data_IF_574222306494
#
_entry.id   IF_574222306494
#
_cell.length_a   1.000
_cell.length_b   1.000
_cell.length_c   1.000
_cell.angle_alpha   90.00
_cell.angle_beta   90.00
_cell.angle_gamma   90.00
#
_symmetry.space_group_name_H-M   'P 1'
#
loop_
_entity.id
_entity.type
_entity.pdbx_description
1 polymer ?
#
# COMPACT_ATOMS: atom_id res chain seq x y z
N UNK A 1 -59.58 -22.12 -23.89
CA UNK A 1 -58.37 -22.22 -24.23
C UNK A 1 -56.78 -23.18 -24.19
N UNK A 2 -56.86 -24.15 -24.47
CA UNK A 2 -55.68 -24.70 -23.59
C UNK A 2 -54.75 -24.25 -24.60
N UNK A 3 -53.82 -23.68 -23.39
CA UNK A 3 -52.21 -23.17 -23.62
C UNK A 3 -51.21 -24.46 -24.58
N UNK A 4 -51.22 -24.24 -25.53
CA UNK A 4 -50.42 -25.02 -26.54
C UNK A 4 -48.91 -24.88 -25.60
N UNK A 5 -47.83 -25.94 -25.17
CA UNK A 5 -46.71 -26.38 -24.61
C UNK A 5 -45.61 -25.95 -25.75
N UNK A 6 -44.80 -24.50 -24.87
CA UNK A 6 -44.00 -24.02 -26.20
C UNK A 6 -42.90 -25.38 -26.69
N UNK A 7 -43.21 -25.33 -28.18
CA UNK A 7 -42.07 -25.76 -28.69
C UNK A 7 -41.37 -26.71 -28.37
N UNK A 8 -40.17 -27.84 -28.47
CA UNK A 8 -39.10 -27.78 -27.64
C UNK A 8 -37.93 -26.59 -27.93
N UNK A 9 -38.09 -26.46 -29.31
CA UNK A 9 -37.13 -25.73 -29.77
C UNK A 9 -37.13 -24.28 -29.23
N UNK A 10 -38.20 -23.56 -28.40
CA UNK A 10 -38.81 -22.38 -27.99
C UNK A 10 -38.20 -22.60 -26.27
N UNK A 11 -38.40 -24.10 -25.79
CA UNK A 11 -37.74 -24.20 -24.41
C UNK A 11 -36.37 -24.00 -24.75
N UNK A 12 -35.72 -24.83 -25.60
CA UNK A 12 -33.96 -24.98 -25.61
C UNK A 12 -33.61 -23.15 -25.56
N UNK A 13 -33.99 -22.60 -26.39
CA UNK A 13 -33.98 -20.95 -26.82
C UNK A 13 -33.88 -20.78 -25.61
N UNK A 14 -34.93 -20.73 -24.42
CA UNK A 14 -34.87 -19.97 -23.10
C UNK A 14 -33.72 -20.32 -22.59
N UNK A 15 -33.51 -21.51 -22.71
CA UNK A 15 -32.99 -21.59 -21.28
C UNK A 15 -31.10 -21.87 -21.93
N UNK A 16 -31.34 -21.60 -23.32
CA UNK A 16 -29.65 -21.15 -23.93
C UNK A 16 -29.85 -19.29 -23.45
N UNK A 17 -30.84 -18.63 -23.79
CA UNK A 17 -30.98 -17.45 -23.43
C UNK A 17 -30.40 -17.10 -21.91
N UNK A 18 -31.27 -17.70 -21.28
CA UNK A 18 -30.99 -17.94 -19.95
C UNK A 18 -29.17 -18.27 -19.33
N UNK A 19 -28.70 -19.23 -19.88
CA UNK A 19 -27.31 -19.65 -19.67
C UNK A 19 -26.35 -18.07 -20.14
N UNK A 20 -26.67 -17.62 -21.37
CA UNK A 20 -26.18 -16.35 -21.95
C UNK A 20 -26.20 -15.13 -20.89
N UNK A 21 -27.08 -15.15 -20.56
CA UNK A 21 -27.87 -14.10 -19.59
C UNK A 21 -26.84 -14.21 -18.19
N UNK A 22 -26.56 -15.50 -17.72
CA UNK A 22 -26.14 -15.73 -16.21
C UNK A 22 -24.70 -15.88 -16.55
N UNK A 23 -24.48 -15.87 -17.79
CA UNK A 23 -22.69 -15.49 -17.93
C UNK A 23 -22.68 -14.10 -18.18
N UNK A 24 -23.45 -13.21 -18.73
CA UNK A 24 -23.07 -12.23 -18.68
C UNK A 24 -23.13 -10.94 -17.26
N UNK A 25 -24.08 -11.81 -16.77
CA UNK A 25 -24.72 -11.22 -15.41
C UNK A 25 -23.14 -11.51 -14.27
N UNK A 26 -22.21 -12.49 -14.66
CA UNK A 26 -21.22 -11.95 -13.98
C UNK A 26 -20.48 -11.11 -14.13
N UNK A 27 -20.08 -10.01 -12.68
CA UNK A 27 -19.14 -9.26 -12.46
C UNK A 27 -18.05 -9.70 -12.46
N UNK A 28 -16.77 -9.41 -13.22
CA UNK A 28 -15.08 -8.97 -12.60
C UNK A 28 -14.90 -8.88 -11.20
N UNK A 29 -15.46 -7.43 -10.94
CA UNK A 29 -15.20 -6.97 -9.93
C UNK A 29 -16.33 -7.66 -8.82
N UNK A 30 -16.45 -8.65 -8.46
CA UNK A 30 -18.14 -9.14 -7.86
C UNK A 30 -17.36 -8.87 -6.12
N UNK A 31 -16.20 -10.09 -6.41
CA UNK A 31 -15.11 -10.33 -5.30
C UNK A 31 -14.59 -8.91 -4.56
N UNK A 32 -14.21 -7.99 -5.21
CA UNK A 32 -14.06 -6.18 -4.49
C UNK A 32 -15.21 -6.17 -4.08
N UNK A 33 -16.48 -6.25 -4.86
CA UNK A 33 -17.86 -5.66 -3.97
C UNK A 33 -17.99 -6.29 -2.57
N UNK A 34 -17.67 -7.54 -2.84
CA UNK A 34 -18.15 -8.27 -1.27
C UNK A 34 -16.89 -7.91 -0.11
N UNK A 35 -16.19 -7.32 -0.58
CA UNK A 35 -14.90 -6.70 0.76
C UNK A 35 -13.84 -7.71 0.57
N UNK A 36 -13.62 -8.77 -0.49
CA UNK A 36 -12.22 -9.18 -0.77
C UNK A 36 -10.91 -9.18 -1.39
N UNK A 37 -10.09 -9.20 -1.07
CA UNK A 37 -9.04 -8.89 -2.16
C UNK A 37 -7.99 -9.68 -2.81
N UNK A 38 -8.53 -9.89 -4.05
CA UNK A 38 -8.51 -10.93 -5.28
C UNK A 38 -7.03 -9.93 -5.84
N UNK A 39 -6.10 -10.93 -6.39
CA UNK A 39 -4.96 -10.62 -7.09
C UNK A 39 -5.37 -10.05 -8.69
N UNK A 40 -4.14 -9.88 -9.56
CA UNK A 40 -5.19 -9.30 -10.76
C UNK A 40 -5.26 -11.02 -11.54
N UNK A 41 -4.42 -11.85 -11.17
CA UNK A 41 -4.51 -13.15 -11.95
C UNK A 41 -6.17 -13.21 -11.90
N UNK A 42 -6.95 -12.87 -11.04
CA UNK A 42 -8.38 -13.18 -11.27
C UNK A 42 -9.30 -12.44 -12.18
N UNK A 43 -9.09 -11.02 -12.58
CA UNK A 43 -9.55 -10.68 -13.84
C UNK A 43 -9.32 -11.24 -14.97
N UNK A 44 -8.03 -11.95 -15.34
CA UNK A 44 -7.45 -12.34 -16.34
C UNK A 44 -7.65 -14.22 -16.55
N UNK A 45 -8.48 -15.09 -15.26
CA UNK A 45 -9.02 -15.67 -15.15
C UNK A 45 -10.16 -15.86 -15.64
N UNK A 46 -11.03 -14.71 -15.13
CA UNK A 46 -12.52 -15.04 -15.24
C UNK A 46 -12.82 -14.17 -16.73
N UNK A 47 -11.90 -13.48 -17.99
CA UNK A 47 -11.89 -13.40 -18.78
C UNK A 47 -11.38 -14.56 -19.64
N UNK A 48 -10.72 -15.34 -19.62
CA UNK A 48 -10.39 -16.75 -20.34
C UNK A 48 -11.41 -17.03 -19.82
N UNK A 49 -12.33 -17.31 -18.82
CA UNK A 49 -12.85 -18.40 -18.74
C UNK A 49 -14.40 -17.98 -18.81
N UNK A 50 -14.76 -17.14 -19.19
CA UNK A 50 -15.63 -16.01 -19.88
C UNK A 50 -15.95 -16.18 -21.06
N UNK A 51 -14.50 -16.11 -22.13
CA UNK A 51 -14.56 -16.70 -23.28
C UNK A 51 -14.71 -18.01 -23.57
N UNK A 52 -13.98 -19.17 -22.98
CA UNK A 52 -14.11 -20.79 -23.07
C UNK A 52 -15.69 -20.76 -23.05
N UNK A 53 -16.67 -20.32 -21.99
CA UNK A 53 -18.29 -20.68 -21.94
C UNK A 53 -18.19 -19.78 -22.99
N UNK A 54 -18.65 -18.90 -23.55
CA UNK A 54 -19.40 -18.13 -24.39
C UNK A 54 -19.05 -18.70 -25.80
N UNK A 55 -17.56 -19.11 -25.84
CA UNK A 55 -17.50 -20.26 -27.26
C UNK A 55 -18.29 -21.69 -27.36
N UNK A 56 -18.11 -22.05 -25.99
CA UNK A 56 -19.13 -23.55 -25.80
C UNK A 56 -20.44 -23.25 -25.92
N UNK A 57 -21.08 -21.73 -25.59
CA UNK A 57 -22.60 -22.10 -25.85
C UNK A 57 -22.75 -21.26 -27.38
N UNK A 58 -21.52 -20.61 -28.03
CA UNK A 58 -22.00 -20.41 -29.21
C UNK A 58 -22.04 -21.85 -30.09
N UNK A 59 -20.59 -22.29 -29.90
CA UNK A 59 -20.63 -23.85 -30.58
C UNK A 59 -21.75 -24.81 -30.91
N UNK A 60 -22.56 -24.93 -29.93
CA UNK A 60 -23.47 -25.81 -29.35
C UNK A 60 -24.98 -24.92 -30.25
N UNK A 61 -24.95 -23.61 -30.27
CA UNK A 61 -26.26 -22.76 -30.90
C UNK A 61 -25.79 -22.87 -32.41
N UNK A 62 -24.70 -22.89 -33.14
CA UNK A 62 -24.61 -22.62 -34.09
C UNK A 62 -24.82 -24.51 -34.76
N UNK A 63 -24.51 -25.66 -34.07
CA UNK A 63 -24.31 -27.06 -34.36
C UNK A 63 -26.28 -27.35 -34.48
N UNK A 64 -26.75 -26.67 -33.40
CA UNK A 64 -28.31 -26.68 -33.25
C UNK A 64 -29.34 -26.17 -34.42
N UNK A 65 -28.64 -25.13 -34.51
CA UNK A 65 -29.31 -24.40 -35.62
C UNK A 65 -29.00 -25.00 -37.30
N UNK A 66 -27.99 -25.29 -37.14
CA UNK A 66 -27.09 -25.97 -38.62
C UNK A 66 -28.25 -27.43 -38.68
N UNK A 67 -28.49 -28.32 -38.08
CA UNK A 67 -28.91 -29.69 -37.66
C UNK A 67 -30.28 -29.55 -38.17
N UNK A 68 -30.97 -28.07 -37.47
CA UNK A 68 -32.60 -27.65 -37.83
C UNK A 68 -32.83 -26.73 -38.69
N UNK A 69 -32.69 -27.06 -39.85
CA UNK A 69 -32.85 -25.94 -41.16
C UNK A 69 -34.22 -25.15 -40.85
N UNK A 70 -35.35 -25.38 -40.06
CA UNK A 70 -36.25 -25.05 -40.24
C UNK A 70 -37.19 -23.95 -38.70
N UNK A 71 -37.39 -22.81 -38.77
CA UNK A 71 -37.82 -21.81 -38.06
C UNK A 71 -37.70 -21.80 -36.26
N UNK A 72 -37.30 -20.74 -36.13
CA UNK A 72 -37.81 -19.85 -34.91
C UNK A 72 -36.86 -19.19 -33.77
N UNK A 73 -35.45 -19.65 -34.05
CA UNK A 73 -34.65 -18.99 -33.33
C UNK A 73 -34.15 -17.14 -33.83
N UNK A 74 -34.66 -16.54 -33.15
CA UNK A 74 -34.27 -14.77 -33.40
C UNK A 74 -32.83 -14.52 -34.05
N UNK A 75 -32.78 -14.25 -35.16
CA UNK A 75 -31.31 -13.77 -35.08
C UNK A 75 -31.09 -12.42 -34.52
N UNK A 76 -31.79 -12.12 -33.51
CA UNK A 76 -31.25 -10.87 -32.35
C UNK A 76 -30.07 -11.90 -31.42
N UNK A 77 -30.74 -12.93 -31.50
CA UNK A 77 -30.21 -13.87 -29.95
C UNK A 77 -28.53 -14.46 -30.35
N UNK A 78 -28.56 -14.86 -31.89
CA UNK A 78 -27.21 -15.47 -32.29
C UNK A 78 -25.94 -14.04 -32.62
N UNK A 79 -27.13 -12.72 -32.29
CA UNK A 79 -26.01 -11.48 -32.60
C UNK A 79 -25.64 -11.39 -31.39
N UNK A 80 -26.84 -11.45 -30.08
CA UNK A 80 -25.85 -11.16 -28.98
C UNK A 80 -24.67 -12.03 -28.06
N UNK A 81 -24.87 -13.25 -28.38
CA UNK A 81 -23.45 -14.45 -28.26
C UNK A 81 -22.63 -14.28 -29.27
N UNK A 82 -22.71 -13.80 -30.77
CA UNK A 82 -21.47 -13.48 -31.24
C UNK A 82 -20.60 -12.11 -30.77
N UNK A 83 -21.37 -11.27 -30.72
CA UNK A 83 -21.17 -9.82 -29.82
C UNK A 83 -20.45 -10.18 -28.91
N UNK A 84 -20.96 -11.24 -27.73
CA UNK A 84 -20.26 -11.31 -26.50
C UNK A 84 -19.16 -11.98 -26.64
N UNK A 85 -18.56 -12.99 -27.26
CA UNK A 85 -17.73 -13.78 -27.58
C UNK A 85 -16.60 -13.06 -28.46
N UNK A 86 -17.19 -11.76 -29.28
CA UNK A 86 -15.89 -10.90 -29.99
C UNK A 86 -15.26 -9.66 -28.48
N UNK A 87 -16.20 -9.51 -27.48
CA UNK A 87 -15.96 -9.02 -26.59
C UNK A 87 -14.85 -9.55 -25.68
N UNK A 88 -15.24 -11.06 -25.32
CA UNK A 88 -14.38 -11.95 -24.61
C UNK A 88 -12.98 -12.21 -24.99
N UNK A 89 -12.84 -12.65 -26.26
CA UNK A 89 -11.68 -12.94 -27.38
C UNK A 89 -10.98 -11.21 -27.16
N UNK A 90 -11.13 -10.44 -27.49
CA UNK A 90 -10.63 -9.21 -27.26
C UNK A 90 -10.15 -8.98 -26.07
N UNK A 91 -10.71 -9.26 -25.44
CA UNK A 91 -10.57 -9.09 -23.81
C UNK A 91 -9.12 -9.82 -23.37
N UNK A 92 -9.82 -11.36 -23.27
CA UNK A 92 -8.86 -12.26 -23.00
C UNK A 92 -7.14 -11.77 -24.01
N UNK A 93 -7.31 -11.44 -25.01
CA UNK A 93 -6.01 -11.44 -26.19
C UNK A 93 -5.70 -10.34 -25.29
N UNK A 94 -5.92 -9.38 -24.79
CA UNK A 94 -4.93 -7.87 -24.62
C UNK A 94 -4.89 -8.22 -23.08
N UNK A 95 -5.31 -8.91 -22.07
CA UNK A 95 -5.05 -9.10 -21.25
C UNK A 95 -3.71 -9.87 -20.95
N UNK A 96 -3.99 -10.40 -21.80
CA UNK A 96 -2.27 -11.97 -21.81
C UNK A 96 -1.26 -11.60 -21.65
N UNK A 97 -0.55 -10.04 -22.10
CA UNK A 97 0.45 -9.56 -22.21
C UNK A 97 1.24 -9.63 -20.32
N UNK A 98 -0.07 -9.20 -19.38
CA UNK A 98 0.02 -8.99 -18.22
C UNK A 98 0.33 -10.69 -17.21
N UNK A 99 0.07 -11.52 -17.69
CA UNK A 99 0.19 -12.90 -17.25
C UNK A 99 2.27 -12.81 -16.79
N UNK A 100 3.10 -12.30 -17.56
CA UNK A 100 4.31 -12.70 -17.29
C UNK A 100 4.58 -11.35 -16.32
N UNK A 101 3.71 -10.61 -16.68
CA UNK A 101 4.10 -9.26 -15.60
C UNK A 101 3.40 -9.61 -14.50
N UNK A 102 2.53 -10.04 -14.38
CA UNK A 102 2.25 -10.43 -12.97
C UNK A 102 3.37 -11.73 -11.66
N UNK A 103 3.34 -12.79 -12.71
CA UNK A 103 4.09 -13.48 -12.68
C UNK A 103 5.59 -12.85 -11.82
N UNK A 104 6.16 -12.04 -13.13
CA UNK A 104 7.58 -11.10 -12.37
C UNK A 104 7.46 -10.60 -11.29
N UNK A 105 6.47 -9.83 -10.94
CA UNK A 105 6.03 -9.00 -9.65
C UNK A 105 5.57 -9.82 -8.63
N UNK A 106 5.16 -11.04 -8.80
CA UNK A 106 5.08 -12.36 -7.52
C UNK A 106 6.28 -12.76 -7.29
N UNK A 107 6.98 -13.44 -8.45
CA UNK A 107 8.76 -13.53 -7.93
C UNK A 107 9.70 -12.61 -7.27
N UNK A 108 9.36 -11.54 -8.10
CA UNK A 108 10.60 -10.62 -7.81
C UNK A 108 10.69 -10.32 -6.09
N UNK A 109 11.81 -10.18 -5.50
CA UNK A 109 11.69 -9.15 -4.41
C UNK A 109 11.19 -7.72 -3.78
N UNK A 110 10.92 -7.48 -2.85
CA UNK A 110 10.05 -6.36 -2.65
C UNK A 110 10.88 -5.52 -2.91
N UNK A 111 12.41 -5.62 -2.43
CA UNK A 111 12.86 -3.45 -2.92
C UNK A 111 13.15 -3.56 -4.44
N UNK A 112 13.00 -4.32 -5.35
CA UNK A 112 13.09 -3.67 -6.83
C UNK A 112 11.73 -4.48 -7.43
N UNK A 113 10.49 -4.42 -6.49
CA UNK A 113 9.17 -4.43 -7.24
C UNK A 113 9.36 -3.03 -8.15
N UNK A 114 9.60 -1.94 -7.92
CA UNK A 114 9.72 -0.62 -8.43
C UNK A 114 9.95 -0.57 -9.70
N UNK A 115 11.28 -1.36 -10.58
CA UNK A 115 11.55 -1.43 -11.44
C UNK A 115 10.48 -2.39 -12.52
N UNK A 116 9.69 -2.91 -11.72
CA UNK A 116 8.60 -3.76 -12.94
C UNK A 116 7.27 -2.56 -13.04
N UNK A 117 7.08 -1.55 -12.13
CA UNK A 117 6.19 -0.75 -12.10
C UNK A 117 6.11 0.04 -13.54
N UNK A 118 6.75 0.94 -14.03
CA UNK A 118 6.83 1.66 -15.49
C UNK A 118 6.89 0.42 -16.56
N UNK A 119 7.08 -0.48 -16.99
CA UNK A 119 6.46 -1.43 -17.83
C UNK A 119 5.40 -2.03 -17.52
N UNK A 120 4.86 -2.60 -16.53
CA UNK A 120 3.60 -2.28 -16.04
C UNK A 120 2.28 -1.25 -16.67
N UNK A 121 2.16 -0.51 -16.15
CA UNK A 121 1.54 0.74 -16.19
C UNK A 121 1.58 0.85 -17.87
N UNK A 122 2.78 1.03 -18.97
CA UNK A 122 3.09 1.04 -20.64
C UNK A 122 1.74 0.18 -20.91
N UNK A 123 2.22 -1.13 -19.88
CA UNK A 123 1.30 -2.59 -20.93
C UNK A 123 -0.36 -1.77 -20.33
N UNK A 124 -0.63 -1.21 -19.26
CA UNK A 124 -2.12 -0.76 -19.03
C UNK A 124 -2.45 0.44 -19.88
N UNK A 125 -2.01 1.15 -20.41
CA UNK A 125 -2.37 2.03 -21.66
C UNK A 125 -2.44 1.46 -22.73
N UNK A 126 -1.38 0.42 -23.34
CA UNK A 126 -1.47 -0.57 -24.46
C UNK A 126 -3.22 -1.30 -24.32
N UNK A 127 -3.11 -1.72 -23.22
CA UNK A 127 -4.60 -2.89 -23.04
C UNK A 127 -5.54 -1.95 -23.65
N UNK A 128 -5.75 -0.76 -22.66
CA UNK A 128 -6.41 0.91 -22.50
C UNK A 128 -6.86 1.34 -24.28
N UNK A 129 -5.83 1.59 -24.47
CA UNK A 129 -5.79 1.85 -26.17
C UNK A 129 -6.17 1.09 -27.22
N UNK A 130 -5.51 0.07 -27.29
CA UNK A 130 -5.96 -0.95 -28.25
C UNK A 130 -7.39 -2.15 -28.03
N UNK A 131 -7.57 -2.01 -26.91
CA UNK A 131 -8.86 -2.98 -26.89
C UNK A 131 -10.11 -2.17 -27.02
N UNK A 132 -10.79 -3.16 -27.88
CA UNK A 132 -11.94 -2.04 -28.03
C UNK A 132 -13.23 -1.97 -26.81
N UNK A 133 -12.91 -3.60 -26.31
CA UNK A 133 -14.26 -3.44 -25.34
C UNK A 133 -13.63 -3.23 -23.57
N UNK A 134 -11.98 -3.62 -23.16
CA UNK A 134 -11.79 -3.47 -22.17
C UNK A 134 -11.37 -1.87 -21.79
N UNK A 135 -11.60 -1.03 -22.79
CA UNK A 135 -11.61 0.47 -22.08
C UNK A 135 -12.31 1.43 -22.03
N UNK A 136 -12.85 0.33 -21.29
CA UNK A 136 -13.65 1.74 -19.45
C UNK A 136 -13.53 1.40 -18.34
N UNK A 137 -13.86 2.70 -17.72
CA UNK A 137 -13.44 3.09 -16.60
C UNK A 137 -13.44 1.94 -15.38
N UNK A 138 -14.53 1.29 -15.09
CA UNK A 138 -14.44 0.47 -14.59
C UNK A 138 -13.61 -0.78 -14.41
N UNK A 139 -13.61 -1.23 -15.05
CA UNK A 139 -12.44 -2.52 -15.58
C UNK A 139 -11.61 -2.38 -15.03
N UNK A 140 -10.61 -1.19 -15.77
CA UNK A 140 -9.17 -0.62 -15.53
C UNK A 140 -9.47 -0.46 -14.35
N UNK A 141 -10.50 0.49 -13.28
CA UNK A 141 -10.56 0.49 -12.21
C UNK A 141 -10.63 -1.00 -10.71
N UNK A 142 -11.27 -2.30 -11.92
CA UNK A 142 -11.06 -3.46 -11.46
C UNK A 142 -9.44 -3.97 -11.04
N UNK A 143 -9.44 -3.84 -12.20
CA UNK A 143 -7.69 -4.52 -12.18
C UNK A 143 -6.56 -3.63 -11.84
N UNK A 144 -6.68 -2.17 -11.62
CA UNK A 144 -6.04 -2.03 -10.72
C UNK A 144 -6.01 -1.50 -9.19
N UNK A 145 -7.36 -2.10 -8.52
CA UNK A 145 -7.17 -2.28 -7.27
C UNK A 145 -6.81 -3.88 -7.21
N UNK A 146 -6.85 -4.52 -8.32
CA UNK A 146 -6.02 -5.88 -8.04
C UNK A 146 -5.03 -5.63 -7.98
N UNK A 147 -3.80 -5.03 -8.93
CA UNK A 147 -2.57 -4.99 -8.35
C UNK A 147 -2.42 -4.26 -7.32
N UNK A 148 -3.15 -3.08 -6.75
CA UNK A 148 -2.86 -2.68 -5.33
C UNK A 148 -3.17 -3.70 -4.47
N UNK A 149 -3.94 -4.51 -4.16
CA UNK A 149 -3.83 -5.60 -3.55
C UNK A 149 -3.11 -6.49 -3.44
N UNK A 150 -2.44 -6.80 -4.59
CA UNK A 150 -0.64 -7.79 -5.00
C UNK A 150 0.06 -6.75 -4.24
N UNK A 151 0.75 -5.23 -4.48
CA UNK A 151 1.49 -4.49 -3.69
C UNK A 151 1.31 -4.69 -2.15
N UNK A 152 0.03 -4.72 -1.81
CA UNK A 152 -0.15 -4.65 -0.29
C UNK A 152 0.19 -6.27 0.29
N UNK A 153 -0.13 -7.11 -0.30
CA UNK A 153 0.30 -8.43 -0.25
C UNK A 153 1.54 -8.87 -0.32
N UNK A 154 2.45 -8.10 -0.87
CA UNK A 154 3.76 -8.31 -1.05
C UNK A 154 4.34 -7.28 0.17
N UNK A 155 3.75 -6.26 0.63
CA UNK A 155 4.20 -5.30 1.88
C UNK A 155 4.44 -6.13 3.17
N UNK A 156 3.54 -7.29 3.33
CA UNK A 156 2.70 -8.01 4.46
C UNK A 156 4.07 -8.81 4.63
N UNK A 157 3.98 -9.21 3.55
CA UNK A 157 5.13 -10.64 3.49
C UNK A 157 6.79 -10.36 3.38
N UNK A 158 7.05 -9.19 3.14
CA UNK A 158 8.52 -8.13 3.63
C UNK A 158 7.98 -7.78 4.94
N UNK A 159 7.59 -7.50 5.24
CA UNK A 159 7.33 -6.72 6.70
C UNK A 159 7.31 -7.46 7.73
N UNK A 160 6.08 -9.01 7.48
CA UNK A 160 5.84 -9.70 8.60
C UNK A 160 4.94 -9.40 9.63
N UNK A 161 3.76 -9.09 9.60
CA UNK A 161 3.08 -8.26 10.68
C UNK A 161 3.81 -8.12 12.31
N UNK A 162 4.43 -9.83 12.80
CA UNK A 162 4.10 -10.42 13.85
C UNK A 162 5.52 -10.25 14.14
N UNK A 163 6.42 -10.12 13.15
CA UNK A 163 7.86 -10.06 13.45
C UNK A 163 8.45 -8.45 13.30
N UNK A 164 7.85 -7.70 12.75
CA UNK A 164 7.94 -5.88 12.74
C UNK A 164 8.77 -5.24 13.91
N UNK A 165 8.66 -5.45 14.75
CA UNK A 165 8.59 -5.21 16.18
C UNK A 165 9.60 -5.86 16.83
N UNK A 166 9.87 -7.02 16.53
CA UNK A 166 11.47 -7.91 16.91
C UNK A 166 12.37 -7.86 16.49
N UNK A 167 12.16 -7.37 14.86
CA UNK A 167 13.96 -6.75 14.41
C UNK A 167 14.44 -6.13 14.88
N UNK A 168 15.52 -5.61 15.14
CA UNK A 168 16.92 -4.74 15.32
C UNK A 168 15.82 -3.35 14.45
N UNK A 169 16.07 -2.02 15.37
CA UNK A 169 15.02 -0.79 15.06
C UNK A 169 15.38 0.02 13.68
N UNK A 170 17.02 -0.64 13.50
CA UNK A 170 17.43 0.18 12.09
C UNK A 170 17.22 -0.80 11.06
N UNK A 171 17.12 -1.80 11.26
CA UNK A 171 16.20 -2.60 10.04
C UNK A 171 14.70 -2.94 9.54
N UNK A 172 13.86 -2.39 10.96
CA UNK A 172 12.59 -2.22 11.34
C UNK A 172 12.13 -0.86 10.37
N UNK A 173 12.94 0.29 10.39
CA UNK A 173 12.51 1.39 10.06
C UNK A 173 13.36 1.38 8.40
N UNK A 174 14.39 1.03 7.74
CA UNK A 174 14.63 0.51 6.79
C UNK A 174 13.33 0.04 5.79
N UNK A 175 13.20 -1.05 6.35
CA UNK A 175 12.41 -1.98 5.44
C UNK A 175 10.77 -1.46 5.53
N UNK A 176 10.26 -0.26 6.56
CA UNK A 176 8.82 0.31 6.27
C UNK A 176 9.51 1.30 5.18
N UNK A 177 10.47 1.89 5.03
CA UNK A 177 10.65 2.86 4.09
C UNK A 177 10.82 2.61 2.98
N UNK A 178 11.44 0.69 2.40
CA UNK A 178 11.36 1.47 1.46
C UNK A 178 9.67 0.85 0.71
N UNK A 179 8.69 0.06 1.92
CA UNK A 179 7.06 0.16 1.96
C UNK A 179 6.84 1.15 1.35
N UNK A 180 6.96 2.40 2.33
CA UNK A 180 6.18 3.25 1.62
C UNK A 180 6.57 3.83 0.79
N UNK A 181 8.33 3.88 -0.24
CA UNK A 181 8.72 4.45 -1.18
C UNK A 181 8.14 3.69 -2.85
N UNK A 182 7.49 2.12 -2.45
CA UNK A 182 7.23 1.78 -3.32
C UNK A 182 5.94 1.82 -3.93
N UNK A 183 5.31 1.83 -2.68
CA UNK A 183 3.73 2.39 -2.65
C UNK A 183 3.08 3.53 -3.46
N UNK A 184 4.12 4.18 -2.86
CA UNK A 184 4.26 5.94 -3.41
C UNK A 184 4.29 5.69 -5.15
N UNK A 185 5.76 5.55 -5.24
CA UNK A 185 6.10 5.37 -6.62
C UNK A 185 5.19 4.57 -7.68
N UNK A 186 4.32 3.57 -7.32
CA UNK A 186 2.76 3.04 -7.77
C UNK A 186 2.42 3.89 -8.08
N UNK A 187 1.44 4.98 -7.21
CA UNK A 187 0.59 5.71 -7.17
C UNK A 187 1.18 7.14 -7.79
N UNK A 188 2.32 7.41 -8.20
CA UNK A 188 3.14 8.61 -8.77
C UNK A 188 2.79 8.14 -10.56
N UNK A 189 3.27 6.63 -11.05
CA UNK A 189 3.09 6.38 -11.87
C UNK A 189 1.78 6.05 -12.55
N UNK A 190 0.74 6.05 -11.86
CA UNK A 190 -0.38 6.10 -12.29
C UNK A 190 -0.54 7.36 -12.54
N UNK A 191 -0.47 8.65 -11.97
CA UNK A 191 -1.01 9.72 -12.47
C UNK A 191 0.32 10.62 -13.53
N UNK A 192 1.48 9.75 -13.60
CA UNK A 192 2.06 10.18 -14.76
C UNK A 192 1.56 9.56 -16.58
N UNK A 193 1.37 8.18 -16.09
CA UNK A 193 0.57 7.74 -17.48
C UNK A 193 -0.68 7.90 -17.15
N UNK A 194 -1.90 8.16 -16.51
CA UNK A 194 -2.88 8.53 -17.10
C UNK A 194 -2.81 10.38 -17.70
N UNK A 195 -1.65 10.80 -17.67
CA UNK A 195 -1.85 12.16 -18.35
C UNK A 195 -0.67 11.39 -19.87
N UNK A 196 -0.03 10.61 -19.99
CA UNK A 196 0.32 9.72 -21.08
C UNK A 196 -0.39 9.26 -21.85
N UNK A 197 -1.98 8.92 -21.69
CA UNK A 197 -2.92 8.52 -22.38
C UNK A 197 -2.85 8.84 -23.83
N UNK A 198 -2.57 10.36 -23.93
CA UNK A 198 -3.33 11.03 -25.37
C UNK A 198 -2.03 10.65 -26.54
N UNK A 199 -1.46 10.38 -25.67
CA UNK A 199 0.54 9.77 -26.60
C UNK A 199 0.17 8.44 -27.41
N UNK A 200 -0.92 7.48 -27.02
CA UNK A 200 -1.12 6.36 -27.14
C UNK A 200 -2.03 6.84 -28.60
N UNK A 201 -2.44 7.27 -28.64
CA UNK A 201 -3.28 7.46 -30.02
C UNK A 201 -2.95 8.38 -30.98
N UNK A 202 -3.39 7.85 -32.39
CA UNK A 202 -2.72 8.54 -33.39
C UNK A 202 -3.24 9.66 -33.88
N UNK A 203 -2.97 10.83 -34.06
CA UNK A 203 -3.75 12.20 -35.01
C UNK A 203 -4.99 11.77 -35.44
N UNK A 204 -5.64 12.53 -35.13
CA UNK A 204 -7.25 12.23 -35.12
C UNK A 204 -8.29 10.93 -34.44
N UNK A 205 -7.64 10.41 -34.20
CA UNK A 205 -8.20 9.19 -33.15
C UNK A 205 -8.82 10.05 -32.16
N UNK A 206 -10.37 9.76 -31.44
CA UNK A 206 -10.79 9.72 -30.20
C UNK A 206 -10.11 9.16 -29.27
N UNK A 207 -9.47 10.28 -28.45
CA UNK A 207 -8.60 10.11 -26.95
C UNK A 207 -9.78 9.45 -26.19
N UNK A 208 -9.42 8.34 -25.25
CA UNK A 208 -10.79 8.18 -24.08
C UNK A 208 -9.29 8.02 -23.33
N UNK A 209 -9.47 9.17 -22.15
CA UNK A 209 -8.82 9.25 -20.46
C UNK A 209 -9.52 8.28 -19.57
N UNK A 210 -8.63 8.03 -18.91
CA UNK A 210 -8.96 7.63 -17.53
C UNK A 210 -9.67 8.88 -16.92
N UNK A 211 -10.86 8.71 -16.97
CA UNK A 211 -11.88 9.64 -16.18
C UNK A 211 -12.55 9.27 -15.03
N UNK A 212 -11.95 8.62 -14.09
CA UNK A 212 -12.60 7.83 -12.49
C UNK A 212 -11.74 8.62 -11.28
N UNK A 213 -11.76 8.33 -10.22
CA UNK A 213 -11.73 8.94 -9.28
C UNK A 213 -10.36 8.00 -8.77
N UNK A 214 -9.40 8.60 -8.20
CA UNK A 214 -8.37 7.62 -8.00
C UNK A 214 -8.63 7.47 -6.45
N UNK A 215 -9.50 7.72 -5.71
CA UNK A 215 -9.89 6.63 -4.33
C UNK A 215 -10.68 6.14 -4.74
N UNK A 216 -11.21 5.46 -5.96
CA UNK A 216 -11.77 4.58 -6.19
C UNK A 216 -10.83 3.04 -6.43
N UNK A 217 -9.50 3.24 -6.42
CA UNK A 217 -8.44 2.58 -6.58
C UNK A 217 -7.62 2.52 -5.72
N UNK A 218 -7.14 3.23 -4.70
CA UNK A 218 -6.34 3.93 -3.81
C UNK A 218 -6.64 3.72 -2.43
N UNK A 219 -8.01 3.96 -2.20
CA UNK A 219 -8.58 3.78 -0.81
C UNK A 219 -7.78 2.89 0.32
N UNK A 220 -7.71 1.39 -0.01
CA UNK A 220 -7.09 0.81 0.49
C UNK A 220 -5.96 0.99 0.61
N UNK A 221 -4.90 0.71 -0.50
CA UNK A 221 -3.46 1.25 -0.48
C UNK A 221 -3.36 2.75 0.57
N UNK A 222 -3.54 3.41 0.24
CA UNK A 222 -3.70 4.88 0.98
C UNK A 222 -4.13 4.67 2.56
N UNK A 223 -4.84 3.60 2.91
CA UNK A 223 -5.07 3.31 4.32
C UNK A 223 -4.03 3.04 4.76
N UNK A 224 -3.22 1.79 4.14
CA UNK A 224 -1.84 1.20 4.62
C UNK A 224 -0.97 1.87 4.43
N UNK A 225 -0.28 3.04 3.56
CA UNK A 225 0.24 3.73 3.36
C UNK A 225 0.53 4.50 4.98
N UNK A 226 -0.75 5.09 5.36
CA UNK A 226 -0.73 5.54 6.43
C UNK A 226 -0.46 5.13 8.08
N UNK A 227 -0.98 3.66 7.82
CA UNK A 227 -0.32 3.07 8.93
C UNK A 227 1.04 2.62 8.66
N UNK A 228 1.94 2.67 7.64
CA UNK A 228 3.40 2.24 7.96
C UNK A 228 3.85 3.80 8.10
N UNK A 229 3.36 5.17 8.10
CA UNK A 229 3.88 6.32 7.86
C UNK A 229 3.98 6.55 9.51
N UNK A 230 2.55 5.52 10.10
CA UNK A 230 2.71 5.66 11.85
C UNK A 230 3.59 4.85 12.39
N UNK A 231 3.89 3.51 11.59
CA UNK A 231 5.33 2.73 12.13
C UNK A 231 6.55 3.29 12.24
N UNK A 232 6.56 4.23 11.06
CA UNK A 232 8.11 4.83 10.60
C UNK A 232 7.82 5.85 11.74
N UNK A 233 7.27 6.58 12.00
CA UNK A 233 7.42 7.42 13.11
C UNK A 233 7.55 7.02 14.89
N UNK A 234 6.93 5.33 15.06
CA UNK A 234 7.66 5.00 15.91
C UNK A 234 8.87 4.72 16.40
N UNK A 235 9.53 4.01 15.21
CA UNK A 235 10.66 3.70 14.37
C UNK A 235 11.70 4.93 14.87
N UNK A 236 11.10 5.93 13.85
CA UNK A 236 11.95 7.48 14.16
C UNK A 236 12.10 7.53 16.17
N UNK A 237 11.29 7.68 16.56
CA UNK A 237 11.22 7.69 17.71
C UNK A 237 11.99 6.82 18.74
N UNK A 238 11.84 5.70 18.41
CA UNK A 238 12.85 4.99 19.30
C UNK A 238 14.24 4.31 18.86
N UNK A 239 14.43 5.11 17.72
CA UNK A 239 16.07 5.40 17.24
C UNK A 239 16.53 6.45 18.23
N UNK A 240 15.86 7.60 18.54
CA UNK A 240 16.29 8.61 18.89
C UNK A 240 16.73 8.03 20.66
N UNK A 241 15.79 7.46 21.03
CA UNK A 241 15.82 6.99 22.43
C UNK A 241 17.26 5.74 22.19
N UNK A 242 17.75 4.92 21.32
CA UNK A 242 18.93 4.48 21.37
C UNK A 242 20.23 5.55 21.59
N UNK A 243 19.76 6.92 21.11
CA UNK A 243 20.91 7.61 20.80
C UNK A 243 20.78 8.27 22.26
N UNK A 244 20.05 7.95 22.78
CA UNK A 244 19.99 8.96 24.35
C UNK A 244 20.92 7.69 25.28
N UNK A 245 20.57 6.30 25.37
CA UNK A 245 21.52 5.73 26.08
C UNK A 245 22.60 5.70 25.95
N UNK A 246 23.25 5.62 24.49
CA UNK A 246 24.64 6.24 24.32
C UNK A 246 25.54 7.08 24.99
N UNK A 247 24.96 8.06 26.02
CA UNK A 247 25.61 9.13 26.55
C UNK A 247 26.10 9.18 27.64
N UNK A 248 26.96 9.13 27.92
CA UNK A 248 27.44 9.73 29.52
C UNK A 248 27.65 10.53 29.52
N UNK A 249 26.71 11.12 30.62
CA UNK A 249 26.94 11.90 31.42
C UNK A 249 27.82 12.12 32.71
N UNK A 250 28.64 13.02 32.03
CA UNK A 250 30.32 13.22 33.17
C UNK A 250 29.81 13.43 34.62
N UNK A 251 30.66 13.05 35.61
CA UNK A 251 30.36 12.49 37.14
C UNK A 251 29.65 13.68 37.85
N UNK A 252 30.19 14.78 37.90
CA UNK A 252 30.51 15.75 39.38
C UNK A 252 29.02 16.28 39.84
N UNK A 253 28.71 16.46 38.61
CA UNK A 253 26.97 17.75 38.45
C UNK A 253 25.80 16.67 37.45
N UNK A 254 26.49 15.29 36.56
CA UNK A 254 25.68 14.51 35.64
C UNK A 254 24.75 13.80 36.75
N UNK A 255 24.98 13.37 37.95
CA UNK A 255 24.32 11.92 39.12
C UNK A 255 22.63 12.14 38.23
N UNK A 256 22.05 13.18 39.08
CA UNK A 256 20.77 13.76 38.60
C UNK A 256 19.55 13.13 37.50
N UNK A 257 20.62 13.95 36.42
CA UNK A 257 20.76 14.06 35.21
C UNK A 257 20.85 12.97 34.17
N UNK A 258 21.38 11.98 34.66
CA UNK A 258 21.80 10.55 34.51
C UNK A 258 21.13 9.74 35.09
N UNK A 259 20.47 9.82 36.06
CA UNK A 259 19.24 8.99 36.88
C UNK A 259 17.71 9.19 35.80
N UNK A 260 17.76 10.64 35.35
CA UNK A 260 16.45 11.04 34.66
C UNK A 260 16.16 10.62 33.14
N UNK A 261 17.91 10.36 32.80
CA UNK A 261 17.91 9.85 31.51
C UNK A 261 17.50 8.39 31.48
N UNK A 262 18.16 7.66 32.62
CA UNK A 262 18.13 6.44 33.13
C UNK A 262 16.55 5.79 33.04
N UNK A 263 15.91 6.72 33.99
CA UNK A 263 14.46 6.31 34.30
C UNK A 263 13.87 6.24 32.84
N UNK A 264 14.05 7.06 31.68
CA UNK A 264 13.40 7.74 30.97
C UNK A 264 13.45 6.20 29.62
N UNK A 265 14.77 6.03 30.12
CA UNK A 265 15.13 5.09 28.38
C UNK A 265 14.32 3.44 29.72
N UNK A 266 14.25 3.65 30.75
CA UNK A 266 13.57 2.37 31.28
C UNK A 266 12.23 2.35 30.83
N UNK A 267 11.73 3.48 30.97
CA UNK A 267 10.39 3.55 30.80
C UNK A 267 10.27 3.30 29.06
N UNK A 268 10.87 3.78 28.53
CA UNK A 268 10.39 3.26 26.85
C UNK A 268 11.15 2.01 26.64
N UNK A 269 11.93 1.10 27.39
CA UNK A 269 12.06 -0.17 26.99
C UNK A 269 10.85 -1.19 27.67
N UNK A 270 10.06 -0.39 28.61
CA UNK A 270 9.24 -1.20 29.39
C UNK A 270 7.66 -0.92 28.46
N UNK A 271 7.60 0.29 27.72
CA UNK A 271 6.65 0.37 26.70
C UNK A 271 6.36 -0.60 25.26
N UNK A 272 8.23 -0.65 24.73
CA UNK A 272 8.85 -1.10 23.50
C UNK A 272 8.51 -2.67 23.59
N UNK A 273 8.68 -3.32 25.11
CA UNK A 273 8.45 -4.61 25.37
C UNK A 273 7.33 -5.09 25.20
N UNK A 274 6.30 -4.20 25.52
CA UNK A 274 4.77 -4.31 25.69
C UNK A 274 4.30 -4.10 24.05
N UNK A 275 5.02 -3.80 23.27
CA UNK A 275 4.52 -3.28 22.22
C UNK A 275 4.70 -4.68 21.42
N UNK A 276 6.44 -5.36 21.49
CA UNK A 276 6.97 -6.24 20.43
C UNK A 276 6.00 -7.73 21.22
N UNK A 277 5.09 -7.78 22.44
CA UNK A 277 4.66 -8.79 22.79
C UNK A 277 3.35 -9.00 22.41
N UNK A 278 2.69 -7.17 21.86
CA UNK A 278 1.51 -7.38 21.57
C UNK A 278 1.18 -8.38 20.79
N UNK A 279 -0.30 -8.82 20.77
CA UNK A 279 -1.24 -9.39 19.69
C UNK A 279 -1.20 -8.90 18.53
N UNK A 280 -1.32 -7.46 18.55
CA UNK A 280 -2.09 -6.57 17.63
C UNK A 280 -1.16 -7.18 16.04
N UNK A 281 -1.74 -6.59 15.49
CA UNK A 281 -1.84 -6.12 13.69
C UNK A 281 -1.50 -5.01 13.50
N UNK A 282 -0.01 -4.61 13.67
CA UNK A 282 0.13 -3.27 12.99
C UNK A 282 -0.44 -2.71 12.08
N UNK A 283 -0.95 -3.80 10.67
CA UNK A 283 -1.27 -3.33 9.63
C UNK A 283 -3.22 -3.42 9.63
N UNK A 284 -3.50 -3.52 10.44
CA UNK A 284 -4.91 -3.19 10.66
C UNK A 284 -5.40 -2.05 10.61
N UNK A 285 -5.99 -1.60 9.61
CA UNK A 285 -6.75 -0.20 8.87
C UNK A 285 -7.86 -0.07 9.47
N UNK A 286 -8.56 -1.05 9.78
CA UNK A 286 -10.09 -0.73 9.61
C UNK A 286 -9.85 -0.64 11.02
N UNK A 287 -9.27 -0.71 12.24
CA UNK A 287 -9.39 -0.65 13.59
C UNK A 287 -9.46 1.31 13.83
N UNK A 288 -10.01 2.13 13.93
CA UNK A 288 -9.26 3.76 14.03
C UNK A 288 -9.04 3.97 15.61
N UNK A 289 -8.97 2.90 16.34
CA UNK A 289 -8.11 3.12 17.13
C UNK A 289 -6.54 2.30 17.62
N UNK A 290 -5.65 3.17 17.29
CA UNK A 290 -4.36 2.61 17.21
C UNK A 290 -4.15 2.08 18.63
N UNK A 291 -3.15 1.28 18.61
CA UNK A 291 -3.21 0.43 19.52
C UNK A 291 -2.63 1.27 20.71
N UNK A 292 -3.37 1.32 22.02
CA UNK A 292 -3.28 1.91 23.54
C UNK A 292 -1.71 2.09 23.94
N UNK A 293 -0.83 1.71 23.36
CA UNK A 293 0.69 2.25 23.09
C UNK A 293 1.15 3.12 22.36
N UNK A 294 0.47 3.20 21.21
CA UNK A 294 0.93 4.50 20.58
C UNK A 294 0.94 5.95 21.66
N UNK A 295 -0.26 6.30 22.49
CA UNK A 295 -0.57 7.17 23.23
C UNK A 295 0.49 6.99 24.31
N UNK A 296 0.79 5.87 24.40
CA UNK A 296 2.04 5.71 25.47
C UNK A 296 3.42 6.15 25.79
N UNK A 297 3.73 5.79 24.16
CA UNK A 297 4.47 6.25 23.31
C UNK A 297 4.91 7.46 23.11
N UNK A 298 3.77 8.01 22.73
CA UNK A 298 3.79 10.06 22.44
C UNK A 298 4.14 10.28 23.99
N UNK A 299 3.74 10.06 25.04
CA UNK A 299 3.72 10.49 26.08
C UNK A 299 5.26 10.12 26.67
N UNK A 300 5.63 9.44 26.52
CA UNK A 300 7.39 9.31 26.57
C UNK A 300 7.79 10.20 25.66
N UNK A 301 7.56 10.04 24.40
CA UNK A 301 8.53 11.39 23.77
C UNK A 301 8.06 12.93 24.23
N UNK A 302 7.21 12.60 24.79
CA UNK A 302 6.90 14.24 25.41
C UNK A 302 7.69 14.32 26.91
N UNK A 303 7.90 13.47 27.15
CA UNK A 303 8.53 13.15 28.53
C UNK A 303 10.28 13.73 28.21
N UNK A 304 10.85 13.08 27.10
CA UNK A 304 11.75 13.10 26.46
C UNK A 304 12.17 14.71 26.33
N UNK A 305 11.39 14.73 25.76
CA UNK A 305 11.25 16.46 25.49
C UNK A 305 11.13 17.08 26.39
N UNK A 306 10.60 17.09 27.19
CA UNK A 306 10.93 17.61 29.07
C UNK A 306 12.44 17.89 29.51
N UNK A 307 12.41 16.22 29.81
CA UNK A 307 13.50 16.02 30.00
C UNK A 307 15.16 16.50 29.07
N UNK A 308 14.92 16.44 27.69
CA UNK A 308 16.01 17.45 27.11
C UNK A 308 15.62 19.05 26.98
N UNK A 309 14.75 19.69 27.57
CA UNK A 309 14.53 20.80 27.77
C UNK A 309 15.08 21.19 28.83
N UNK A 310 15.18 20.75 30.14
CA UNK A 310 15.64 20.67 31.40
C UNK A 310 17.16 20.24 31.44
N UNK A 311 17.47 19.36 30.65
CA UNK A 311 18.99 19.35 30.23
C UNK A 311 19.69 20.65 29.40
N UNK A 312 19.11 20.98 28.35
CA UNK A 312 19.21 22.23 27.96
C UNK A 312 19.40 23.43 28.77
N UNK A 313 18.34 23.58 29.75
CA UNK A 313 18.78 24.71 30.38
C UNK A 313 20.17 24.60 31.36
N UNK A 314 20.05 23.64 32.31
CA UNK A 314 21.02 23.05 33.08
C UNK A 314 22.72 23.19 32.06
N UNK A 315 22.75 22.88 30.71
CA UNK A 315 24.02 23.45 30.18
C UNK A 315 24.17 24.43 29.36
N UNK A 316 22.95 25.20 29.34
CA UNK A 316 22.79 26.54 29.01
C UNK A 316 23.11 27.60 30.59
N UNK A 317 22.76 26.63 31.57
CA UNK A 317 23.43 27.75 33.11
C UNK A 317 24.48 27.38 33.26
N UNK A 318 24.90 26.17 33.17
CA UNK A 318 27.00 26.23 33.19
C UNK A 318 27.59 26.82 32.48
N UNK A 319 27.11 27.46 31.64
CA UNK A 319 28.13 28.02 30.46
C UNK A 319 27.90 29.67 31.04
N UNK A 320 26.79 30.36 31.45
CA UNK A 320 26.93 31.61 32.21
C UNK A 320 27.38 31.51 33.32
N UNK A 321 27.77 30.61 34.61
CA UNK A 321 28.34 30.11 35.62
C UNK A 321 30.25 29.40 34.96
N UNK A 322 30.71 29.62 34.09
CA UNK A 322 31.75 28.96 33.40
C UNK A 322 32.52 29.63 32.99
N UNK A 323 32.14 31.09 32.66
CA UNK A 323 33.54 32.48 32.53
C UNK A 323 34.28 32.50 33.70
N UNK A 324 33.83 31.42 34.82
CA UNK A 324 34.89 31.56 35.68
C UNK A 324 36.01 30.16 36.09
N UNK A 325 36.10 29.25 35.51
CA UNK A 325 36.69 28.22 36.28
C UNK A 325 37.49 27.45 34.41
N UNK A 326 38.45 27.61 34.11
CA UNK A 326 39.10 27.27 33.19
C UNK A 326 40.43 26.31 33.93
N UNK A 327 39.79 25.07 34.32
CA UNK A 327 41.07 24.33 35.04
C UNK A 327 40.32 22.63 35.08
N UNK A 328 40.90 21.68 34.40
CA UNK A 328 40.64 20.46 34.74
C UNK A 328 39.60 20.01 33.61
N UNK A 329 40.21 19.02 32.06
CA UNK A 329 39.37 18.07 31.57
C UNK A 329 40.25 17.67 30.14
N UNK A 330 41.01 16.67 31.12
CA UNK A 330 41.55 15.61 30.13
C UNK A 330 41.27 14.15 29.91
N UNK A 331 40.44 14.05 28.44
CA UNK A 331 40.21 12.58 28.44
C UNK A 331 39.10 12.30 27.64
N UNK A 332 38.59 11.77 26.84
CA UNK A 332 37.60 11.01 25.81
C UNK A 332 36.72 11.82 25.63
N UNK A 333 36.40 11.42 23.77
CA UNK A 333 35.41 11.02 23.11
C UNK A 333 34.96 12.18 22.28
N UNK A 334 34.88 11.98 21.03
CA UNK A 334 34.82 13.18 20.16
C UNK A 334 32.69 13.48 19.69
N UNK A 335 32.21 14.30 20.14
CA UNK A 335 31.11 14.95 19.69
C UNK A 335 31.17 16.24 18.28
N UNK A 336 31.23 15.74 17.11
CA UNK A 336 31.10 16.46 16.26
C UNK A 336 33.04 17.07 15.79
N UNK A 337 33.66 17.12 15.00
CA UNK A 337 34.45 17.79 14.55
C UNK A 337 34.81 19.15 15.31
N UNK A 338 36.18 18.69 15.86
CA UNK A 338 36.41 20.41 16.53
C UNK A 338 35.53 21.12 18.03
N UNK A 339 34.35 20.29 18.56
CA UNK A 339 33.59 21.01 19.49
C UNK A 339 33.84 20.68 20.93
N UNK A 340 34.14 21.65 21.87
CA UNK A 340 34.39 21.29 23.25
C UNK A 340 33.00 20.66 23.84
N UNK A 341 33.52 19.90 24.73
CA UNK A 341 32.39 18.86 25.23
C UNK A 341 31.33 19.12 25.44
N UNK A 342 31.33 20.39 26.11
CA UNK A 342 29.79 21.15 27.11
C UNK A 342 29.38 21.66 25.74
N UNK A 343 29.61 22.59 24.83
CA UNK A 343 29.16 22.62 23.82
C UNK A 343 28.17 21.75 22.63
N UNK A 344 29.60 20.59 22.37
CA UNK A 344 29.23 19.06 21.91
C UNK A 344 28.07 18.64 22.54
N UNK A 345 28.03 18.76 23.96
CA UNK A 345 26.56 18.10 24.40
C UNK A 345 25.52 18.56 24.38
N UNK A 346 25.55 20.00 24.20
CA UNK A 346 24.30 20.96 24.26
C UNK A 346 23.62 21.32 22.82
N UNK A 347 24.68 21.21 22.15
CA UNK A 347 24.02 20.95 20.45
C UNK A 347 23.47 19.50 20.16
N UNK A 348 24.24 18.52 20.80
CA UNK A 348 23.30 17.42 20.61
C UNK A 348 21.71 17.17 21.45
N UNK A 349 21.81 17.86 22.33
CA UNK A 349 20.69 17.95 23.16
C UNK A 349 19.78 18.83 22.54
N UNK A 350 20.34 20.22 21.57
CA UNK A 350 19.70 20.92 20.83
C UNK A 350 18.73 19.71 19.51
N UNK A 351 19.71 19.07 19.09
CA UNK A 351 19.51 18.58 17.69
C UNK A 351 18.67 17.45 18.30
N UNK A 352 18.63 16.31 19.31
CA UNK A 352 17.88 15.37 19.53
C UNK A 352 16.02 16.29 19.84
N UNK A 353 16.37 17.46 20.82
CA UNK A 353 15.25 17.97 21.08
C UNK A 353 14.15 17.96 19.69
N UNK A 354 15.03 18.86 18.62
CA UNK A 354 14.49 19.13 17.20
C UNK A 354 13.82 18.00 16.63
N UNK A 355 14.84 16.67 16.84
CA UNK A 355 14.39 15.82 16.17
C UNK A 355 12.70 14.71 16.68
N UNK A 356 12.38 14.66 18.08
CA UNK A 356 11.93 14.32 18.57
C UNK A 356 10.44 14.94 18.64
N UNK A 357 10.97 16.62 18.66
CA UNK A 357 9.64 17.97 18.45
C UNK A 357 8.84 17.54 16.98
N UNK A 358 9.75 17.32 16.28
CA UNK A 358 9.63 16.89 14.51
C UNK A 358 8.48 15.96 14.67
N UNK A 359 9.48 14.73 15.29
CA UNK A 359 8.30 13.60 15.34
C UNK A 359 6.69 13.54 16.31
N UNK A 360 7.08 13.77 17.19
CA UNK A 360 6.08 14.38 18.29
C UNK A 360 5.10 15.15 17.15
N UNK A 361 4.90 16.28 16.44
CA UNK A 361 4.19 16.48 15.79
C UNK A 361 3.35 15.98 14.88
N UNK A 362 4.14 15.01 14.26
CA UNK A 362 3.48 13.82 13.54
C UNK A 362 2.77 12.85 14.01
N UNK A 363 3.43 12.52 15.19
CA UNK A 363 2.06 11.39 16.18
C UNK A 363 1.12 11.89 16.74
N UNK A 364 1.20 13.27 17.55
CA UNK A 364 -0.67 14.24 17.43
C UNK A 364 -0.65 14.45 16.38
N UNK A 365 -0.77 14.34 15.52
CA UNK A 365 -1.72 14.53 14.09
C UNK A 365 -2.08 13.32 13.68
N UNK A 366 -1.34 12.27 13.92
CA UNK A 366 -2.16 10.55 13.82
C UNK A 366 -2.57 9.91 14.82
N UNK A 367 -2.79 10.60 15.62
CA UNK A 367 -3.29 10.48 17.41
C UNK A 367 -4.98 11.28 17.03
N UNK A 368 -5.31 11.76 16.36
CA UNK A 368 -6.42 12.62 16.18
C UNK A 368 -7.03 12.39 14.74
N UNK A 369 -6.31 11.91 13.86
CA UNK A 369 -7.11 10.86 12.69
C UNK A 369 -7.78 9.49 13.13
#
# INVERSE_FOLDING_TARGET
LATIPPSPQKTLIVQWSGQIWNVLKKDSGALLLQGDHPGPNVELQFWATQRENLLGIQCITIDVMADRYETGSSPSFLHVSVLAVLEAEDIDLYLRPLRRLISNLEEKSFPKVDTLLPPLFHTLCLIWTHSQYYCTPRRMVVLLQEFCNLIIEKVFAYLIPEQLFKMEIEEGMERVQICISVMRTFKELFHIYRQKIPSYYNEGQIVKSWDFSETLVFKRLDGIIERLQMIEEVFATALDFLQLEKLELGETRGGILSEMVYSMNEEFHDQWRTLRESKYNPFDYTNDNPPSVFPQLQYLADHVQRGSKQLQVYFGSTQRKGRRSSKYLKNSAVLGKNMPKVAGNLKWSQELRSRILQNRNNLCQMAHL
#
